data_IF_264626382235
#
_entry.id   IF_264626382235
#
_cell.length_a   1.000
_cell.length_b   1.000
_cell.length_c   1.000
_cell.angle_alpha   90.00
_cell.angle_beta   90.00
_cell.angle_gamma   90.00
#
_symmetry.space_group_name_H-M   'P 1'
#
loop_
_entity.id
_entity.type
_entity.pdbx_description
1 polymer ?
#
# COMPACT_ATOMS: atom_id res chain seq x y z
N UNK A 1 14.87 22.08 17.16
CA UNK A 1 14.77 22.62 16.48
C UNK A 1 15.87 23.11 15.23
N UNK A 2 15.22 22.58 14.02
CA UNK A 2 16.17 23.59 12.77
C UNK A 2 15.85 24.35 11.66
N UNK A 3 16.40 25.32 11.00
CA UNK A 3 16.04 26.19 10.10
C UNK A 3 16.32 25.78 8.87
N UNK A 4 15.69 24.27 8.48
CA UNK A 4 15.80 23.86 7.33
C UNK A 4 14.56 22.57 6.93
N UNK A 5 13.88 23.04 5.77
CA UNK A 5 13.00 21.68 5.37
C UNK A 5 13.65 20.09 5.65
N UNK A 6 12.40 19.81 6.45
CA UNK A 6 12.56 18.50 6.73
C UNK A 6 11.68 17.45 5.85
N UNK A 7 12.21 16.22 5.29
CA UNK A 7 11.70 14.88 4.43
C UNK A 7 11.64 13.88 5.58
N UNK A 8 10.16 13.46 5.95
CA UNK A 8 10.23 12.17 5.87
C UNK A 8 10.23 11.05 5.25
N UNK A 9 11.40 10.52 5.12
CA UNK A 9 11.93 9.23 4.53
C UNK A 9 11.55 7.83 4.96
N UNK A 10 10.67 7.95 6.10
CA UNK A 10 10.12 6.62 6.15
C UNK A 10 11.04 5.90 7.74
N UNK A 11 9.97 6.46 8.91
CA UNK A 11 10.33 5.89 10.06
C UNK A 11 9.71 5.15 10.80
N UNK A 12 10.55 4.40 11.29
CA UNK A 12 9.56 2.81 12.29
C UNK A 12 8.81 2.01 11.01
N UNK A 13 7.57 1.50 12.15
CA UNK A 13 6.93 1.34 11.58
C UNK A 13 5.42 2.14 11.58
N UNK A 14 5.94 3.72 11.79
CA UNK A 14 4.99 4.68 11.54
C UNK A 14 4.41 5.74 10.20
N UNK A 15 5.11 6.10 9.56
CA UNK A 15 5.13 6.32 8.45
C UNK A 15 6.09 6.96 7.64
N UNK A 16 5.39 6.82 6.24
CA UNK A 16 5.99 6.78 4.69
C UNK A 16 5.61 7.80 3.93
N UNK A 17 5.87 9.35 4.17
CA UNK A 17 4.46 9.96 3.72
C UNK A 17 4.87 9.96 2.01
N UNK A 18 6.13 9.86 1.23
CA UNK A 18 6.89 10.06 0.38
C UNK A 18 6.33 8.72 -0.87
N UNK A 19 5.99 7.56 0.10
CA UNK A 19 5.89 6.40 -0.51
C UNK A 19 4.19 6.71 -0.65
N UNK A 20 3.56 6.76 0.09
CA UNK A 20 1.93 7.23 -0.43
C UNK A 20 1.92 8.18 -1.19
N UNK A 21 2.35 8.98 -1.59
CA UNK A 21 2.09 10.11 -2.45
C UNK A 21 2.90 9.67 -4.07
N UNK A 22 3.76 8.38 -4.05
CA UNK A 22 3.82 7.62 -5.43
C UNK A 22 2.74 6.70 -5.45
N UNK A 23 2.31 6.19 -4.36
CA UNK A 23 1.19 5.51 -4.96
C UNK A 23 0.30 6.29 -5.06
N UNK A 24 -0.09 7.15 -4.84
CA UNK A 24 -1.57 7.90 -5.13
C UNK A 24 -1.15 8.37 -6.62
N UNK A 25 -0.45 8.94 -6.68
CA UNK A 25 0.27 8.88 -8.43
C UNK A 25 0.21 7.93 -9.67
N UNK A 26 0.41 6.76 -9.23
CA UNK A 26 0.65 5.72 -10.03
C UNK A 26 -0.79 5.02 -9.85
N UNK A 27 -1.69 5.31 -9.00
CA UNK A 27 -3.48 5.10 -9.03
C UNK A 27 -3.99 5.73 -9.67
N UNK A 28 -3.49 7.17 -9.88
CA UNK A 28 -4.23 8.49 -10.70
C UNK A 28 -3.76 7.93 -12.01
N UNK A 29 -2.52 7.93 -12.15
CA UNK A 29 -2.08 7.36 -13.51
C UNK A 29 -2.82 6.18 -14.71
N UNK A 30 -3.51 5.59 -13.51
CA UNK A 30 -4.03 4.18 -14.57
C UNK A 30 -5.52 4.26 -14.22
N UNK A 31 -5.87 4.79 -13.28
CA UNK A 31 -7.42 5.48 -12.98
C UNK A 31 -8.29 6.43 -13.07
N UNK A 32 -7.00 7.81 -13.62
CA UNK A 32 -7.83 9.13 -13.34
C UNK A 32 -8.41 9.85 -12.67
N UNK A 33 -8.07 9.32 -11.67
CA UNK A 33 -8.81 9.69 -10.20
C UNK A 33 -8.48 8.80 -8.85
N UNK A 34 -8.51 9.46 -8.00
CA UNK A 34 -8.46 8.66 -6.31
C UNK A 34 -10.14 8.78 -5.81
N UNK A 35 -10.67 9.83 -6.19
CA UNK A 35 -11.83 9.64 -5.43
C UNK A 35 -13.05 9.14 -5.82
N UNK A 36 -13.92 8.18 -4.67
CA UNK A 36 -14.72 6.90 -4.48
C UNK A 36 -14.14 5.89 -5.66
N UNK A 37 -12.99 5.32 -5.68
CA UNK A 37 -11.98 3.64 -5.83
C UNK A 37 -12.14 3.35 -4.37
N UNK A 38 -12.38 2.32 -4.59
CA UNK A 38 -12.26 1.12 -3.78
C UNK A 38 -10.38 0.63 -3.51
N UNK A 39 -10.15 0.93 -2.62
CA UNK A 39 -8.30 0.43 -2.51
C UNK A 39 -8.35 -0.82 -1.53
N UNK A 40 -8.02 -2.05 -2.04
CA UNK A 40 -7.44 -2.58 -1.09
C UNK A 40 -6.52 -3.22 -0.33
N UNK A 41 -5.81 -2.48 1.11
CA UNK A 41 -4.51 -2.72 1.12
C UNK A 41 -4.54 -3.98 1.97
N UNK A 42 -3.93 -4.99 1.91
CA UNK A 42 -4.15 -6.43 1.97
C UNK A 42 -2.48 -6.78 2.80
N UNK A 43 -2.39 -7.90 4.04
CA UNK A 43 -0.81 -7.86 4.41
C UNK A 43 -1.16 -7.75 5.73
N UNK A 44 0.65 -7.34 6.20
CA UNK A 44 0.69 -6.86 7.45
C UNK A 44 0.68 -5.79 7.72
N UNK A 45 -0.65 -5.15 8.03
CA UNK A 45 -0.79 -3.54 8.05
C UNK A 45 -0.40 -3.13 9.56
N UNK A 46 -0.04 -4.03 10.86
CA UNK A 46 0.22 -3.50 12.17
C UNK A 46 1.46 -2.91 12.05
N UNK A 47 2.55 -3.82 11.00
CA UNK A 47 4.05 -3.10 11.45
C UNK A 47 4.24 -2.56 9.46
N UNK A 48 3.64 -1.92 8.79
CA UNK A 48 3.61 -1.33 7.51
C UNK A 48 3.34 0.03 7.75
N UNK A 49 4.48 0.42 7.95
CA UNK A 49 4.70 2.50 7.78
C UNK A 49 3.89 2.89 6.64
N UNK A 50 3.89 2.08 5.36
CA UNK A 50 3.05 2.46 3.84
C UNK A 50 1.82 2.31 3.68
N UNK A 51 1.48 0.94 4.88
CA UNK A 51 -0.17 1.06 4.99
C UNK A 51 -0.87 2.36 5.62
N UNK A 52 -0.05 2.79 6.84
CA UNK A 52 -0.48 3.56 7.36
C UNK A 52 -0.72 5.18 6.85
N UNK A 53 0.69 5.53 6.14
CA UNK A 53 0.45 7.15 5.36
C UNK A 53 -0.61 6.05 4.17
N UNK A 54 -0.83 5.62 3.57
CA UNK A 54 -1.93 5.16 2.14
C UNK A 54 -3.05 5.57 2.97
N UNK A 55 -3.36 4.66 4.11
CA UNK A 55 -4.71 4.75 5.19
C UNK A 55 -5.10 6.49 4.76
N UNK A 56 -4.22 7.03 5.48
CA UNK A 56 -3.80 8.60 5.91
C UNK A 56 -4.70 9.33 4.29
N UNK A 57 -3.79 8.98 3.37
CA UNK A 57 -3.50 9.97 2.33
C UNK A 57 -4.91 9.64 1.56
N UNK A 58 -5.13 8.37 1.28
CA UNK A 58 -6.39 7.75 0.41
C UNK A 58 -7.48 8.16 1.08
N UNK A 59 -7.69 8.44 1.85
CA UNK A 59 -9.35 8.61 2.77
C UNK A 59 -9.32 9.87 2.47
N UNK A 60 -8.22 10.85 2.85
CA UNK A 60 -8.17 12.20 2.76
C UNK A 60 -8.19 12.93 0.81
N UNK A 61 -8.05 12.10 0.23
CA UNK A 61 -8.22 12.04 -1.03
C UNK A 61 -9.86 11.44 -1.62
N UNK A 62 -10.42 10.94 -0.83
CA UNK A 62 -11.89 10.57 -1.13
C UNK A 62 -12.06 8.95 -1.71
N UNK A 63 -11.14 8.20 -1.83
CA UNK A 63 -10.70 6.61 -1.83
C UNK A 63 -11.66 5.70 -1.06
N UNK A 64 -12.42 5.06 -1.15
CA UNK A 64 -12.88 4.00 -0.25
C UNK A 64 -11.76 3.14 0.40
N UNK A 65 -10.98 3.42 1.70
CA UNK A 65 -9.98 2.13 1.55
C UNK A 65 -9.97 0.83 2.63
N UNK A 66 -10.34 -0.08 2.13
CA UNK A 66 -10.49 -1.61 2.85
C UNK A 66 -8.63 -2.12 3.54
N UNK A 67 -8.26 -2.74 4.40
CA UNK A 67 -7.27 -2.92 5.00
C UNK A 67 -7.98 -5.12 5.22
N UNK A 68 -7.10 -5.21 4.78
CA UNK A 68 -7.52 -6.80 4.60
C UNK A 68 -6.54 -7.80 4.91
N UNK A 69 -6.53 -8.64 6.30
CA UNK A 69 -5.65 -9.22 6.81
C UNK A 69 -6.24 -10.27 8.02
N UNK A 70 -5.07 -10.92 8.56
CA UNK A 70 -5.52 -11.54 9.60
C UNK A 70 -5.65 -10.63 11.35
N UNK A 71 -6.43 -11.07 11.71
CA UNK A 71 -7.09 -10.35 12.99
C UNK A 71 -5.58 -9.83 13.90
N UNK A 72 -4.34 -10.79 13.45
CA UNK A 72 -3.20 -10.38 14.56
C UNK A 72 -2.08 -9.42 14.01
N UNK A 73 -2.69 -9.23 12.33
CA UNK A 73 -1.81 -8.22 11.59
C UNK A 73 -2.49 -6.99 11.42
N UNK A 74 -3.82 -6.96 11.45
CA UNK A 74 -4.70 -5.67 12.00
C UNK A 74 -4.90 -5.20 13.10
N UNK A 75 -4.17 -3.32 13.20
CA UNK A 75 -4.40 -2.48 14.18
C UNK A 75 -6.27 -2.37 14.95
N UNK A 76 -6.68 -2.84 16.00
CA UNK A 76 -7.51 -2.56 16.43
C UNK A 76 -8.27 -0.96 16.51
N UNK A 77 -7.21 -0.19 16.24
CA UNK A 77 -7.84 1.28 15.91
C UNK A 77 -7.79 1.63 14.47
N UNK A 78 -8.00 0.64 13.52
CA UNK A 78 -7.34 0.76 12.25
C UNK A 78 -8.79 1.37 11.61
N UNK A 79 -10.41 0.99 11.81
CA UNK A 79 -11.45 1.51 11.80
C UNK A 79 -11.65 3.29 12.08
N UNK A 80 -10.85 2.80 13.13
CA UNK A 80 -10.90 4.88 13.51
C UNK A 80 -10.19 5.39 12.43
N UNK A 81 -9.19 5.22 11.48
CA UNK A 81 -8.91 6.19 10.98
C UNK A 81 -9.54 6.38 9.16
N UNK A 82 -11.05 5.83 9.64
CA UNK A 82 -12.31 5.95 8.45
C UNK A 82 -11.80 4.62 7.32
N UNK A 83 -11.46 3.88 7.29
CA UNK A 83 -11.17 2.39 6.52
C UNK A 83 -12.31 1.45 7.67
N UNK A 84 -12.45 0.83 6.15
CA UNK A 84 -13.35 -0.71 6.09
C UNK A 84 -12.02 -2.19 7.16
N UNK A 85 -11.90 -2.83 7.97
CA UNK A 85 -11.36 -4.07 7.69
C UNK A 85 -12.08 -5.07 7.36
N UNK A 86 -11.29 -5.96 6.75
CA UNK A 86 -11.43 -7.39 6.25
C UNK A 86 -10.88 -8.51 6.82
N UNK A 87 -11.33 -9.56 7.22
CA UNK A 87 -10.14 -10.72 7.25
C UNK A 87 -10.27 -11.67 6.50
N UNK A 88 -10.82 -11.65 5.51
CA UNK A 88 -11.14 -12.51 4.48
C UNK A 88 -11.06 -12.08 3.38
N UNK A 89 -10.14 -12.54 2.30
CA UNK A 89 -9.34 -11.57 1.37
C UNK A 89 -10.61 -11.85 -0.09
N UNK A 90 -11.75 -12.55 -0.29
CA UNK A 90 -12.66 -12.62 -0.95
C UNK A 90 -13.37 -11.25 -1.25
N UNK A 91 -13.88 -11.26 0.71
CA UNK A 91 -15.03 -10.07 0.99
C UNK A 91 -13.92 -8.68 0.87
N UNK A 92 -12.78 -8.63 1.37
CA UNK A 92 -12.06 -7.37 1.04
C UNK A 92 -11.84 -7.23 -0.33
N UNK A 93 -11.77 -7.96 -0.96
CA UNK A 93 -11.10 -7.74 -2.66
C UNK A 93 -12.34 -7.48 -3.72
N UNK A 94 -13.63 -8.20 -2.91
CA UNK A 94 -14.75 -8.39 -3.64
C UNK A 94 -15.12 -5.94 -4.48
N UNK A 95 -15.34 -6.21 -6.14
CA UNK A 95 -15.43 -4.93 -6.81
C UNK A 95 -14.01 -3.99 -6.23
N UNK A 96 -12.83 -4.12 -5.77
CA UNK A 96 -11.98 -3.25 -5.89
C UNK A 96 -11.25 -2.72 -6.91
N UNK A 97 -10.67 -1.77 -7.46
CA UNK A 97 -10.30 -1.04 -8.34
C UNK A 97 -8.88 -1.09 -8.13
N UNK A 98 -8.52 -1.32 -6.86
CA UNK A 98 -7.02 -1.23 -6.90
C UNK A 98 -6.36 -1.75 -5.35
N UNK A 99 -5.45 -2.94 -5.76
CA UNK A 99 -5.14 -4.26 -4.44
C UNK A 99 -3.94 -3.75 -4.65
N UNK A 100 -3.29 -3.26 -3.22
CA UNK A 100 -1.75 -3.11 -2.95
C UNK A 100 -1.42 -3.99 -2.10
N UNK A 101 -0.37 -5.02 -2.04
CA UNK A 101 0.07 -5.91 -1.55
C UNK A 101 0.98 -5.58 -0.29
N UNK A 102 1.08 -6.16 0.63
CA UNK A 102 2.33 -5.66 1.52
C UNK A 102 3.62 -6.68 1.74
N UNK A 103 4.37 -6.44 2.14
CA UNK A 103 5.43 -7.68 2.39
C UNK A 103 4.91 -8.19 3.99
N UNK A 104 5.07 -8.86 3.97
CA UNK A 104 4.83 -9.63 5.52
C UNK A 104 6.90 -9.58 6.29
N UNK A 105 6.72 -8.34 7.16
CA UNK A 105 7.52 -8.05 8.16
C UNK A 105 8.00 -8.88 9.03
N UNK A 106 8.48 -10.49 8.89
CA UNK A 106 8.96 -11.23 9.79
C UNK A 106 10.10 -10.82 10.85
N UNK A 107 11.20 -9.70 10.28
CA UNK A 107 11.98 -9.41 11.09
C UNK A 107 11.06 -8.15 12.08
N UNK A 108 10.22 -8.04 12.07
CA UNK A 108 9.77 -7.02 13.10
C UNK A 108 8.77 -8.01 13.85
N UNK A 109 8.22 -8.86 13.60
CA UNK A 109 7.52 -9.62 14.15
C UNK A 109 8.15 -10.25 15.41
N UNK A 110 7.55 -9.73 16.91
CA UNK A 110 7.69 -10.43 18.27
C UNK A 110 7.02 -12.02 18.61
N UNK A 111 7.28 -13.22 18.46
CA UNK A 111 6.13 -14.32 18.68
C UNK A 111 5.84 -14.84 17.02
N UNK A 112 4.38 -15.84 17.22
CA UNK A 112 4.19 -16.45 16.32
C UNK A 112 2.66 -15.75 15.81
N UNK A 113 2.78 -14.66 15.71
CA UNK A 113 1.38 -13.87 14.96
C UNK A 113 1.13 -14.74 13.26
N UNK A 114 1.93 -15.20 12.51
CA UNK A 114 1.84 -16.00 11.34
C UNK A 114 1.96 -17.50 11.62
N UNK A 115 1.41 -18.74 11.44
CA UNK A 115 1.98 -19.57 11.98
C UNK A 115 3.31 -20.14 10.93
N UNK A 116 2.74 -20.15 9.31
CA UNK A 116 3.64 -20.16 8.46
C UNK A 116 3.53 -19.18 7.41
N UNK A 117 4.51 -19.25 6.49
CA UNK A 117 4.55 -18.64 5.04
C UNK A 117 3.42 -19.50 4.13
N UNK A 118 3.34 -20.56 4.01
CA UNK A 118 2.34 -21.34 3.22
C UNK A 118 0.79 -21.29 3.86
N UNK A 119 0.49 -21.46 5.10
CA UNK A 119 -0.52 -20.95 5.31
C UNK A 119 -1.08 -19.09 4.93
N UNK A 120 0.10 -18.80 5.59
CA UNK A 120 -0.47 -17.01 4.81
C UNK A 120 -0.89 -16.61 3.14
N UNK A 121 0.25 -17.15 2.56
CA UNK A 121 -0.19 -17.33 1.11
C UNK A 121 -1.52 -18.29 0.77
N UNK A 122 -1.81 -19.01 1.27
CA UNK A 122 -2.96 -19.76 1.23
C UNK A 122 -4.32 -18.64 2.10
N UNK A 123 -4.11 -18.37 2.65
CA UNK A 123 -5.25 -17.47 2.70
C UNK A 123 -5.22 -15.76 2.79
N UNK A 124 -4.04 -15.21 2.53
CA UNK A 124 -3.96 -13.67 2.62
C UNK A 124 -2.89 -13.45 0.98
N UNK A 125 -2.00 -14.79 0.79
CA UNK A 125 -1.48 -14.41 -0.73
C UNK A 125 -2.27 -13.87 -1.59
N UNK A 126 -1.85 -13.02 -2.63
CA UNK A 126 -3.03 -12.90 -3.80
C UNK A 126 -2.32 -13.84 -5.14
N UNK A 127 -3.31 -14.56 -5.33
CA UNK A 127 -3.11 -15.11 -6.52
C UNK A 127 -4.42 -15.26 -7.58
N UNK A 128 -4.38 -15.73 -9.19
CA UNK A 128 -5.38 -15.47 -9.65
C UNK A 128 -6.68 -15.58 -9.47
N UNK A 129 -6.97 -16.64 -8.56
CA UNK A 129 -8.17 -16.87 -8.35
C UNK A 129 -8.39 -15.85 -6.83
N UNK A 130 -7.99 -15.46 -6.15
CA UNK A 130 -8.39 -13.79 -4.93
C UNK A 130 -8.61 -12.62 -6.13
N UNK A 131 -7.48 -13.05 -6.98
CA UNK A 131 -7.43 -11.34 -7.86
C UNK A 131 -9.33 -11.62 -8.55
N UNK A 132 -9.23 -12.66 -8.99
CA UNK A 132 -10.76 -12.44 -9.71
C UNK A 132 -11.89 -12.13 -8.94
N UNK A 133 -11.86 -11.51 -7.27
CA UNK A 133 -13.24 -11.24 -6.86
C UNK A 133 -12.73 -9.25 -7.19
N UNK A 134 -11.68 -9.06 -7.52
CA UNK A 134 -11.75 -7.70 -7.50
C UNK A 134 -11.61 -7.06 -8.98
N UNK A 135 -12.31 -6.49 -9.24
CA UNK A 135 -12.92 -5.95 -10.76
C UNK A 135 -11.66 -6.13 -11.86
N UNK A 136 -12.72 -6.59 -13.11
CA UNK A 136 -11.92 -6.94 -13.81
C UNK A 136 -10.52 -5.96 -14.62
N UNK A 137 -10.50 -4.67 -14.50
CA UNK A 137 -9.51 -3.68 -14.93
C UNK A 137 -8.54 -3.05 -13.43
N UNK A 138 -9.26 -3.85 -12.77
CA UNK A 138 -8.10 -3.58 -11.34
C UNK A 138 -6.39 -3.44 -11.22
N UNK A 139 -5.77 -2.88 -10.82
CA UNK A 139 -4.35 -2.96 -11.25
C UNK A 139 -3.69 -3.51 -9.61
N UNK A 140 -2.92 -3.56 -9.27
CA UNK A 140 -1.82 -4.42 -8.81
C UNK A 140 -0.72 -3.84 -8.11
N UNK A 141 -0.34 -3.47 -7.02
CA UNK A 141 0.81 -2.71 -6.49
C UNK A 141 1.32 -3.54 -5.20
N UNK A 142 2.80 -3.25 -5.33
CA UNK A 142 3.46 -3.76 -3.93
C UNK A 142 4.41 -2.56 -3.98
N UNK A 143 4.66 -1.98 -2.39
CA UNK A 143 5.82 -1.19 -2.47
C UNK A 143 7.07 -1.54 -2.72
N UNK A 144 7.43 -3.04 -2.36
CA UNK A 144 8.46 -3.43 -3.06
C UNK A 144 9.30 -3.61 -1.40
N UNK A 145 10.50 -4.06 -1.44
CA UNK A 145 10.63 -5.76 -1.89
C UNK A 145 9.38 -6.78 -1.44
N UNK A 146 9.36 -7.43 -2.42
CA UNK A 146 8.14 -8.54 -2.37
C UNK A 146 8.87 -10.19 -2.00
N UNK A 147 8.58 -10.67 -1.15
CA UNK A 147 8.24 -12.02 -1.14
C UNK A 147 7.64 -13.08 -1.81
N UNK A 148 7.95 -13.24 -3.30
CA UNK A 148 7.05 -14.08 -4.35
C UNK A 148 6.86 -15.08 -3.75
N UNK A 149 5.33 -16.21 -3.52
CA UNK A 149 4.93 -17.06 -3.32
C UNK A 149 5.28 -17.12 -1.58
N UNK A 150 4.97 -15.76 -1.04
CA UNK A 150 4.61 -15.40 0.43
C UNK A 150 3.53 -14.15 0.58
N UNK A 151 3.38 -13.14 0.13
CA UNK A 151 2.28 -12.39 -0.37
C UNK A 151 1.56 -11.90 -1.53
N UNK A 152 2.31 -12.22 -2.63
CA UNK A 152 1.80 -12.36 -3.85
C UNK A 152 2.14 -13.38 -4.54
N UNK A 153 2.00 -14.05 -5.41
CA UNK A 153 2.28 -15.13 -6.63
C UNK A 153 3.21 -14.31 -7.60
N UNK A 154 4.08 -15.13 -8.51
CA UNK A 154 4.69 -14.67 -9.17
C UNK A 154 4.18 -14.30 -10.75
N UNK A 155 2.84 -15.03 -10.88
CA UNK A 155 2.34 -14.45 -11.75
C UNK A 155 1.26 -13.28 -12.40
N UNK A 156 0.85 -13.34 -10.67
CA UNK A 156 0.29 -12.03 -10.51
C UNK A 156 1.60 -10.74 -10.68
N UNK A 157 2.76 -10.78 -9.83
CA UNK A 157 3.06 -10.20 -9.63
C UNK A 157 3.92 -9.11 -11.06
N UNK A 158 3.86 -10.36 -11.94
CA UNK A 158 4.50 -10.19 -13.53
C UNK A 158 3.05 -9.98 -14.36
N UNK A 159 2.31 -10.25 -14.07
CA UNK A 159 0.82 -9.88 -14.81
C UNK A 159 1.26 -8.19 -15.65
N UNK A 160 1.00 -8.62 -17.36
CA UNK A 160 0.92 -7.54 -17.95
C UNK A 160 0.38 -6.42 -18.12
N UNK A 161 -1.23 -6.66 -17.99
CA UNK A 161 -1.74 -6.04 -18.05
C UNK A 161 -2.65 -5.09 -16.43
N UNK A 162 -2.30 -6.02 -15.27
CA UNK A 162 -2.63 -5.78 -14.01
C UNK A 162 -1.48 -4.99 -12.75
N UNK A 163 -0.37 -5.25 -13.43
CA UNK A 163 0.84 -5.49 -12.40
C UNK A 163 1.40 -3.95 -13.06
N UNK A 164 1.19 -3.26 -11.98
CA UNK A 164 1.96 -1.74 -11.77
C UNK A 164 3.24 -1.40 -11.19
N UNK A 165 3.87 -2.51 -10.63
CA UNK A 165 5.07 -2.18 -9.47
C UNK A 165 5.41 -2.00 -10.25
N UNK A 166 6.34 -2.11 -11.26
CA UNK A 166 7.50 -1.32 -11.87
C UNK A 166 7.18 0.12 -12.12
N UNK A 167 6.52 0.23 -12.83
CA UNK A 167 5.86 1.49 -12.66
C UNK A 167 5.83 2.44 -11.63
N UNK A 168 4.92 1.66 -10.53
CA UNK A 168 4.95 2.08 -9.35
C UNK A 168 6.67 2.33 -8.51
N UNK A 169 7.15 1.51 -8.82
CA UNK A 169 8.87 1.96 -8.57
C UNK A 169 9.64 3.36 -9.35
N UNK A 170 9.01 3.65 -10.36
CA UNK A 170 9.61 4.50 -11.15
C UNK A 170 8.96 5.90 -10.53
N UNK A 171 7.59 5.76 -10.28
CA UNK A 171 7.26 7.08 -10.17
C UNK A 171 7.64 7.69 -8.64
N UNK A 172 8.37 6.47 -7.90
CA UNK A 172 9.00 6.76 -6.75
C UNK A 172 10.29 7.77 -6.85
N UNK A 173 10.96 7.74 -7.99
CA UNK A 173 11.93 8.92 -8.22
C UNK A 173 11.46 10.33 -8.77
N UNK A 174 10.43 10.26 -9.54
CA UNK A 174 10.06 11.17 -10.53
C UNK A 174 9.34 12.03 -8.96
N UNK A 175 8.01 11.57 -8.12
CA UNK A 175 7.78 12.12 -6.97
C UNK A 175 9.05 12.98 -5.80
N UNK A 176 9.63 12.06 -5.75
CA UNK A 176 10.76 12.51 -4.66
C UNK A 176 11.59 13.78 -5.30
N UNK A 177 11.92 13.83 -6.65
CA UNK A 177 12.63 14.67 -7.23
C UNK A 177 11.54 16.21 -7.05
N UNK A 178 10.57 15.90 -7.46
CA UNK A 178 9.24 16.94 -7.44
C UNK A 178 9.06 17.60 -5.86
N UNK A 179 9.50 16.83 -4.77
CA UNK A 179 8.62 17.14 -3.26
C UNK A 179 10.51 18.12 -2.63
N UNK A 180 11.82 17.43 -3.49
CA UNK A 180 12.96 17.68 -3.50
C UNK A 180 12.89 19.07 -3.88
N UNK A 181 12.13 19.52 -5.60
CA UNK A 181 12.61 20.80 -6.15
C UNK A 181 11.59 21.78 -5.67
N UNK A 182 10.16 21.72 -4.94
CA UNK A 182 9.02 22.08 -3.99
C UNK A 182 9.34 22.75 -3.11
N UNK A 183 10.25 22.20 -1.98
CA UNK A 183 11.09 22.75 -0.69
C UNK A 183 12.10 23.63 -1.07
N UNK A 184 12.87 22.82 -1.89
CA UNK A 184 14.14 23.83 -2.15
C UNK A 184 13.77 25.39 -2.83
N UNK A 185 12.75 25.75 -3.73
CA UNK A 185 12.17 26.88 -4.23
C UNK A 185 11.47 27.63 -3.09
N UNK A 186 10.93 26.50 -1.97
CA UNK A 186 9.92 27.45 -1.23
C UNK A 186 10.82 28.15 0.24
N UNK A 187 12.08 27.34 0.17
CA UNK A 187 13.30 28.09 1.21
C UNK A 187 14.02 29.04 0.14
N UNK A 188 14.26 29.49 -0.85
CA UNK A 188 14.67 30.33 -1.50
C UNK A 188 13.61 31.37 -1.83
N UNK A 189 12.45 31.54 -0.81
CA UNK A 189 11.28 32.46 -1.30
C UNK A 189 11.40 33.03 0.31
N UNK A 190 11.64 32.62 1.18
CA UNK A 190 12.11 33.03 2.34
C UNK A 190 13.51 33.83 3.10
N UNK A 191 14.06 34.02 2.25
CA UNK A 191 15.84 34.55 1.98
C UNK A 191 15.22 35.82 0.96
#
# INVERSE_FOLDING_TARGET
KVDAAVINAGDGTHEHPTQALLDALTIRRHKGQLEGLVVAICGDIAHSRVARSNMHLLTTMGSRVRVVGPPTLIPAEAARLGVEVFHDMKAGLAGADVVMMLRLQRERMSGGLVPSAREFFRFYGLDAEKLAHARPDSIVMHPGPMNRGVEIDSAIADHPTRSVIGEQVEMGVACRMAVLDMLARGLRRNV
#
